data_IF_564779257854
#
_entry.id   IF_564779257854
#
_cell.length_a   1.000
_cell.length_b   1.000
_cell.length_c   1.000
_cell.angle_alpha   90.00
_cell.angle_beta   90.00
_cell.angle_gamma   90.00
#
_symmetry.space_group_name_H-M   'P 1'
#
loop_
_entity.id
_entity.type
_entity.pdbx_description
1 polymer ?
#
# COMPACT_ATOMS: atom_id res chain seq x y z
N UNK A 1 6.11 13.30 11.27
CA UNK A 1 5.89 11.84 10.92
C UNK A 1 6.64 10.75 11.38
N UNK A 2 5.48 9.47 11.61
CA UNK A 2 5.59 8.48 12.69
C UNK A 2 6.39 7.31 11.87
N UNK A 3 7.23 6.71 12.97
CA UNK A 3 8.03 5.54 12.05
C UNK A 3 7.54 4.78 11.72
N UNK A 4 6.65 4.09 11.99
CA UNK A 4 5.36 3.34 11.19
C UNK A 4 4.89 3.57 10.00
N UNK A 5 4.83 4.30 9.74
CA UNK A 5 4.68 5.36 8.26
C UNK A 5 5.69 5.83 7.79
N UNK A 6 6.58 5.37 8.03
CA UNK A 6 8.02 5.33 7.31
C UNK A 6 8.77 4.33 6.85
N UNK A 7 8.30 3.33 7.61
CA UNK A 7 8.43 1.70 7.67
C UNK A 7 7.94 1.17 5.82
N UNK A 8 6.31 1.47 6.20
CA UNK A 8 5.69 1.34 5.27
C UNK A 8 6.25 2.01 3.87
N UNK A 9 6.08 2.94 3.51
CA UNK A 9 6.46 3.68 2.35
C UNK A 9 7.88 2.83 2.07
N UNK A 10 8.99 2.90 2.88
CA UNK A 10 10.23 2.17 2.54
C UNK A 10 9.94 0.79 1.94
N UNK A 11 8.82 0.12 2.13
CA UNK A 11 8.83 -1.47 1.74
C UNK A 11 8.29 -1.34 0.27
N UNK A 12 7.29 -0.26 0.06
CA UNK A 12 6.89 0.36 -1.62
C UNK A 12 7.74 0.13 -2.24
N UNK A 13 8.28 1.36 -1.52
CA UNK A 13 9.87 2.09 -2.56
C UNK A 13 10.61 0.52 -3.00
N UNK A 14 11.27 0.27 -2.29
CA UNK A 14 12.20 -0.97 -2.50
C UNK A 14 11.42 -2.51 -3.26
N UNK A 15 10.00 -2.58 -2.93
CA UNK A 15 9.58 -3.37 -3.89
C UNK A 15 9.58 -2.75 -5.47
N UNK A 16 9.61 -1.46 -5.55
CA UNK A 16 9.46 -0.70 -7.38
C UNK A 16 10.93 -1.10 -7.55
N UNK A 17 11.95 -0.61 -6.92
CA UNK A 17 12.82 -0.54 -7.07
C UNK A 17 13.88 -1.82 -7.64
N UNK A 18 12.83 -3.24 -6.69
CA UNK A 18 13.40 -4.50 -7.08
C UNK A 18 12.73 -4.75 -8.28
N UNK A 19 11.77 -4.55 -8.77
CA UNK A 19 10.56 -4.92 -9.88
C UNK A 19 11.37 -3.91 -10.86
N UNK A 20 12.12 -2.74 -11.08
CA UNK A 20 12.77 -2.15 -12.21
C UNK A 20 14.07 -2.69 -12.51
N UNK A 21 14.85 -3.24 -11.66
CA UNK A 21 16.03 -3.69 -11.70
C UNK A 21 16.00 -5.35 -12.29
N UNK A 22 14.86 -5.94 -11.40
CA UNK A 22 14.51 -7.21 -12.44
C UNK A 22 13.93 -7.12 -14.03
N UNK A 23 13.44 -6.19 -14.04
CA UNK A 23 12.96 -5.89 -15.75
C UNK A 23 13.91 -5.68 -16.67
N UNK A 24 15.08 -4.67 -15.76
CA UNK A 24 16.44 -4.40 -16.59
C UNK A 24 17.30 -5.59 -16.70
N UNK A 25 17.48 -6.44 -15.86
CA UNK A 25 17.93 -7.56 -15.90
C UNK A 25 17.47 -8.45 -16.88
N UNK A 26 16.08 -8.85 -17.21
CA UNK A 26 15.42 -9.66 -18.08
C UNK A 26 15.77 -9.36 -19.11
N UNK A 27 15.42 -7.85 -19.97
CA UNK A 27 15.84 -7.20 -20.98
C UNK A 27 17.31 -7.73 -21.29
N UNK A 28 18.71 -6.88 -20.85
CA UNK A 28 19.86 -7.93 -20.33
C UNK A 28 20.09 -9.04 -20.69
N UNK A 29 19.38 -10.21 -19.90
CA UNK A 29 19.37 -11.67 -20.16
C UNK A 29 19.12 -11.62 -21.84
N UNK A 30 18.01 -11.29 -22.05
CA UNK A 30 17.70 -12.23 -23.77
C UNK A 30 18.58 -11.49 -24.47
N UNK A 31 19.14 -10.34 -24.68
CA UNK A 31 19.93 -9.84 -25.31
C UNK A 31 21.46 -10.16 -25.00
N UNK A 32 21.85 -10.88 -24.06
CA UNK A 32 23.25 -11.30 -23.83
C UNK A 32 22.71 -13.15 -24.22
N UNK A 33 21.77 -13.47 -24.21
CA UNK A 33 21.12 -15.01 -24.72
C UNK A 33 21.41 -14.72 -26.27
N UNK A 34 21.03 -14.37 -26.96
CA UNK A 34 21.16 -13.96 -28.44
C UNK A 34 22.56 -14.27 -28.99
N UNK A 35 23.04 -12.86 -28.48
CA UNK A 35 24.25 -12.86 -28.95
C UNK A 35 25.53 -14.24 -28.34
N UNK A 36 25.35 -14.70 -27.39
CA UNK A 36 25.72 -16.06 -27.15
C UNK A 36 25.36 -16.92 -28.13
N UNK A 37 24.27 -17.02 -28.81
CA UNK A 37 23.76 -17.94 -30.00
C UNK A 37 24.28 -18.02 -31.67
N UNK A 38 24.57 -16.11 -31.22
CA UNK A 38 25.02 -15.73 -32.77
C UNK A 38 26.83 -16.23 -32.73
N UNK A 39 27.38 -16.06 -31.68
CA UNK A 39 28.64 -16.40 -31.46
C UNK A 39 28.87 -17.70 -30.70
N UNK A 40 28.25 -18.62 -30.58
CA UNK A 40 28.57 -20.00 -29.98
C UNK A 40 29.31 -19.57 -28.51
N UNK A 41 29.64 -18.50 -28.18
CA UNK A 41 29.87 -18.49 -26.67
C UNK A 41 29.44 -18.91 -25.99
N UNK A 42 29.75 -19.89 -25.16
CA UNK A 42 29.30 -20.87 -24.28
C UNK A 42 29.33 -19.53 -23.25
N UNK A 43 29.94 -18.93 -22.86
CA UNK A 43 30.26 -18.14 -21.54
C UNK A 43 29.12 -17.35 -21.20
N UNK A 44 28.59 -16.61 -22.35
CA UNK A 44 27.33 -15.69 -22.34
C UNK A 44 26.42 -16.13 -22.42
N UNK A 45 26.22 -16.84 -22.76
CA UNK A 45 24.43 -18.07 -22.52
C UNK A 45 24.74 -18.52 -21.34
N UNK A 46 25.99 -18.87 -20.42
CA UNK A 46 25.66 -19.42 -19.43
C UNK A 46 24.99 -18.18 -18.23
N UNK A 47 26.07 -16.97 -18.52
CA UNK A 47 25.77 -15.71 -17.89
C UNK A 47 24.20 -15.32 -18.28
N UNK A 48 23.93 -15.24 -19.28
CA UNK A 48 22.88 -14.94 -19.55
C UNK A 48 21.58 -15.99 -19.00
N UNK A 49 21.15 -17.26 -18.76
CA UNK A 49 20.62 -18.19 -18.35
C UNK A 49 21.06 -17.48 -16.31
N UNK A 50 21.67 -17.52 -15.94
CA UNK A 50 22.04 -16.92 -14.28
C UNK A 50 21.38 -15.51 -14.32
N UNK A 51 21.62 -14.43 -15.08
CA UNK A 51 21.08 -13.08 -15.13
C UNK A 51 19.41 -13.32 -15.59
N UNK A 52 19.21 -14.26 -16.46
CA UNK A 52 16.85 -14.82 -15.79
C UNK A 52 16.27 -15.14 -15.17
N UNK A 53 17.46 -16.40 -14.21
CA UNK A 53 16.86 -17.11 -13.44
C UNK A 53 16.78 -15.67 -12.17
N UNK A 54 18.04 -14.92 -11.69
CA UNK A 54 17.89 -14.09 -11.19
C UNK A 54 16.90 -12.97 -11.26
N UNK A 55 16.73 -11.86 -12.42
CA UNK A 55 15.42 -11.59 -12.92
C UNK A 55 14.32 -11.75 -12.79
N UNK A 56 14.18 -12.88 -13.16
CA UNK A 56 12.72 -13.71 -13.00
C UNK A 56 12.25 -13.75 -11.37
N UNK A 57 13.47 -14.18 -10.59
CA UNK A 57 13.25 -13.76 -8.99
C UNK A 57 12.91 -12.77 -8.40
N UNK A 58 13.66 -11.34 -8.67
CA UNK A 58 13.42 -10.33 -8.67
C UNK A 58 12.29 -9.75 -8.79
N UNK A 59 12.09 -10.62 -9.88
CA UNK A 59 10.33 -9.84 -10.28
C UNK A 59 9.64 -10.74 -9.04
N UNK A 60 9.42 -11.96 -9.51
CA UNK A 60 8.38 -12.63 -8.88
C UNK A 60 8.21 -12.05 -6.66
N UNK A 61 9.24 -11.62 -6.39
CA UNK A 61 9.61 -10.94 -5.23
C UNK A 61 8.87 -9.54 -5.30
N UNK A 62 8.85 -8.64 -6.07
CA UNK A 62 8.75 -7.54 -6.42
C UNK A 62 7.24 -7.72 -6.65
N UNK A 63 6.76 -8.14 -7.37
CA UNK A 63 5.05 -8.85 -7.23
C UNK A 63 4.72 -8.77 -6.15
N UNK A 64 5.22 -9.71 -5.27
CA UNK A 64 4.75 -10.57 -3.88
C UNK A 64 5.14 -9.22 -2.63
N UNK A 65 5.91 -8.18 -2.57
CA UNK A 65 5.83 -7.08 -1.78
C UNK A 65 4.75 -6.30 -2.39
N UNK A 66 4.54 -5.98 -3.36
CA UNK A 66 3.50 -4.90 -3.89
C UNK A 66 2.37 -5.28 -3.63
N UNK A 67 1.75 -6.98 -3.75
CA UNK A 67 0.48 -7.25 -3.32
C UNK A 67 -0.07 -7.51 -1.35
N UNK A 68 1.23 -7.53 -0.97
CA UNK A 68 1.11 -7.25 0.38
C UNK A 68 0.88 -5.37 1.04
N UNK A 69 1.72 -4.41 -0.08
CA UNK A 69 1.51 -3.21 0.30
C UNK A 69 0.07 -2.90 -0.41
N UNK A 70 -0.13 -3.30 -1.21
CA UNK A 70 -1.51 -2.96 -2.14
C UNK A 70 -3.10 -3.47 -0.92
N UNK A 71 -2.58 -4.13 -0.22
CA UNK A 71 -3.38 -5.38 0.48
C UNK A 71 -3.72 -4.12 2.17
N UNK A 72 -2.19 -3.68 2.65
CA UNK A 72 -2.11 -2.51 3.44
C UNK A 72 -2.21 -1.00 2.92
N UNK A 73 -2.80 -1.01 1.83
CA UNK A 73 -3.18 0.50 1.37
C UNK A 73 -4.94 0.35 2.10
N UNK A 74 -5.73 -0.92 0.94
CA UNK A 74 -7.00 -1.17 1.08
C UNK A 74 -7.51 -1.02 2.58
N UNK A 75 -6.82 -0.92 3.57
CA UNK A 75 -7.21 -0.99 4.66
C UNK A 75 -7.11 0.32 5.75
N UNK A 76 -6.53 1.52 5.11
CA UNK A 76 -6.76 2.39 5.49
C UNK A 76 -8.00 3.13 5.27
N UNK A 77 -8.85 2.43 4.31
CA UNK A 77 -10.08 3.41 3.96
C UNK A 77 -11.15 2.70 4.84
N UNK A 78 -11.29 1.86 4.96
CA UNK A 78 -11.94 0.67 6.44
C UNK A 78 -12.00 1.73 7.50
N UNK A 79 -10.44 1.76 7.90
CA UNK A 79 -10.59 2.11 9.49
C UNK A 79 -10.57 3.86 9.68
N UNK A 80 -10.88 4.70 8.44
CA UNK A 80 -11.45 5.98 8.91
C UNK A 80 -13.17 5.65 8.58
N UNK A 81 -13.54 5.18 8.01
CA UNK A 81 -15.24 5.01 7.77
C UNK A 81 -15.37 4.55 9.62
N UNK A 82 -14.75 3.85 10.65
CA UNK A 82 -14.97 3.17 11.59
C UNK A 82 -14.89 4.28 12.56
N UNK A 83 -14.10 4.78 12.37
CA UNK A 83 -13.62 6.27 13.51
C UNK A 83 -14.43 7.07 13.15
N UNK A 84 -15.12 7.65 12.06
CA UNK A 84 -15.86 8.46 11.69
C UNK A 84 -17.62 7.99 12.05
N UNK A 85 -17.84 6.94 11.96
CA UNK A 85 -19.22 6.04 13.08
C UNK A 85 -18.98 6.17 14.02
N UNK A 86 -17.68 5.59 15.00
CA UNK A 86 -17.91 5.76 16.24
C UNK A 86 -17.81 7.16 16.85
N UNK A 87 -16.99 8.30 16.44
CA UNK A 87 -17.57 9.22 16.77
C UNK A 87 -18.88 9.97 16.39
N UNK A 88 -19.75 9.50 15.24
CA UNK A 88 -21.51 9.74 15.05
C UNK A 88 -21.98 8.88 16.34
N UNK A 89 -21.62 8.00 16.53
CA UNK A 89 -22.54 7.32 17.82
C UNK A 89 -22.25 8.24 19.32
N UNK A 90 -21.16 9.32 19.32
CA UNK A 90 -21.10 9.46 20.66
C UNK A 90 -22.08 11.12 20.37
N UNK A 91 -22.34 11.46 19.23
CA UNK A 91 -22.78 12.46 19.08
C UNK A 91 -24.61 12.10 19.86
N UNK A 92 -24.72 13.36 20.86
CA UNK A 92 -26.06 12.67 21.49
C UNK A 92 -27.16 13.71 20.16
N UNK A 93 -28.48 13.30 19.85
CA UNK A 93 -29.36 13.45 19.19
C UNK A 93 -30.23 14.16 20.19
N UNK A 94 -30.69 15.04 20.01
CA UNK A 94 -31.57 16.15 20.39
C UNK A 94 -33.34 15.54 20.68
N UNK A 95 -33.59 15.23 21.99
CA UNK A 95 -35.04 14.89 21.70
C UNK A 95 -36.58 15.67 21.42
N UNK A 96 -36.23 17.36 21.40
CA UNK A 96 -36.95 17.81 20.74
C UNK A 96 -37.07 18.23 19.63
N UNK A 97 -35.73 18.41 19.38
CA UNK A 97 -35.87 19.03 17.57
C UNK A 97 -35.29 18.18 16.58
N UNK A 98 -34.65 17.12 17.39
CA UNK A 98 -33.77 15.88 16.32
C UNK A 98 -32.42 16.40 15.88
N UNK A 99 -31.95 17.46 16.31
CA UNK A 99 -30.57 17.82 15.68
C UNK A 99 -29.77 17.06 16.76
N UNK A 100 -28.82 16.83 15.55
CA UNK A 100 -27.19 15.96 16.08
C UNK A 100 -25.94 17.38 16.76
N UNK A 101 -25.82 16.50 17.81
CA UNK A 101 -25.07 17.86 18.83
C UNK A 101 -23.76 16.92 19.21
N UNK A 102 -22.96 17.31 19.18
CA UNK A 102 -21.50 16.95 20.26
C UNK A 102 -21.96 16.27 21.25
N UNK A 103 -20.67 15.24 21.23
CA UNK A 103 -20.68 14.45 22.58
C UNK A 103 -20.76 15.31 24.35
N UNK A 104 -20.29 16.77 24.28
CA UNK A 104 -19.61 17.11 25.18
C UNK A 104 -20.63 18.63 25.62
N UNK A 105 -21.55 18.56 24.51
CA UNK A 105 -22.57 19.55 24.89
C UNK A 105 -23.76 19.19 25.72
N UNK A 106 -24.58 20.05 26.74
CA UNK A 106 -25.44 19.84 28.12
C UNK A 106 -26.70 20.42 27.37
N UNK A 107 -26.59 21.31 26.39
CA UNK A 107 -27.30 21.53 25.50
C UNK A 107 -27.82 21.67 24.51
N UNK A 108 -28.58 22.06 23.95
CA UNK A 108 -28.71 21.46 22.34
C UNK A 108 -28.35 23.14 21.42
N UNK A 109 -27.46 23.13 20.80
CA UNK A 109 -27.10 24.36 19.87
C UNK A 109 -28.04 24.73 19.14
N UNK A 110 -29.23 24.28 18.60
CA UNK A 110 -29.92 24.54 17.60
C UNK A 110 -31.32 25.35 18.77
N UNK A 111 -31.66 24.36 19.40
CA UNK A 111 -32.85 25.10 19.79
C UNK A 111 -33.17 25.35 21.50
N UNK A 112 -31.93 25.28 22.36
CA UNK A 112 -31.82 25.83 23.59
C UNK A 112 -31.75 24.39 24.35
N UNK A 113 -32.36 23.47 24.24
CA UNK A 113 -33.22 22.54 25.39
C UNK A 113 -31.94 21.39 26.10
N UNK A 114 -31.57 21.04 27.02
CA UNK A 114 -31.29 20.53 27.54
C UNK A 114 -31.02 18.81 27.26
N UNK A 115 -29.45 18.54 26.97
CA UNK A 115 -29.20 17.08 26.72
C UNK A 115 -29.40 16.40 27.77
N UNK A 116 -30.39 15.93 28.45
CA UNK A 116 -30.41 14.77 29.49
C UNK A 116 -29.12 14.11 29.21
N UNK A 117 -28.45 13.60 30.52
CA UNK A 117 -27.72 12.75 30.50
C UNK A 117 -27.67 11.95 30.07
#
# INVERSE_FOLDING_TARGET
MNRIEKNKTALIVISIISLLIGVCSTVGSVFLLISGFTDMTVVLIVFGFILAFLGLGLILFGIYYLWIGCALKATKGSIAVDNSIAMNRQNKVCPKCGATNTPNVDTCQVCGEKLDK
#
